data_IF_306679755987
#
_entry.id   IF_306679755987
#
_cell.length_a   1.000
_cell.length_b   1.000
_cell.length_c   1.000
_cell.angle_alpha   90.00
_cell.angle_beta   90.00
_cell.angle_gamma   90.00
#
_symmetry.space_group_name_H-M   'P 1'
#
loop_
_entity.id
_entity.type
_entity.pdbx_description
1 polymer ?
#
# COMPACT_ATOMS: atom_id res chain seq x y z
N UNK A 1 6.28 21.91 -15.57
CA UNK A 1 6.81 20.38 -14.66
C UNK A 1 5.98 20.85 -13.71
N UNK A 2 5.47 19.63 -13.17
CA UNK A 2 4.76 18.86 -11.89
C UNK A 2 5.28 19.62 -10.73
N UNK A 3 5.07 19.95 -9.68
CA UNK A 3 5.36 20.90 -8.46
C UNK A 3 5.85 20.37 -7.35
N UNK A 4 6.79 19.75 -7.24
CA UNK A 4 6.98 19.00 -6.80
C UNK A 4 6.68 18.82 -4.76
N UNK A 5 6.30 20.47 -4.23
CA UNK A 5 5.46 20.53 -3.15
C UNK A 5 4.39 20.10 -3.55
N UNK A 6 3.77 19.91 -4.43
CA UNK A 6 2.06 19.53 -5.07
C UNK A 6 2.23 18.01 -4.73
N UNK A 7 3.42 17.64 -5.22
CA UNK A 7 3.32 16.26 -5.47
C UNK A 7 4.04 15.74 -4.08
N UNK A 8 4.52 16.37 -3.09
CA UNK A 8 4.95 15.82 -1.72
C UNK A 8 3.62 16.19 -0.65
N UNK A 9 2.45 16.97 -0.94
CA UNK A 9 1.49 16.68 0.42
C UNK A 9 0.46 15.84 -0.17
N UNK A 10 0.22 15.70 -1.92
CA UNK A 10 -0.05 14.68 -2.07
C UNK A 10 -0.24 13.10 -2.08
N UNK A 11 1.63 12.84 -1.73
CA UNK A 11 2.01 11.45 -0.91
C UNK A 11 1.50 11.28 0.21
N UNK A 12 1.66 12.30 1.36
CA UNK A 12 1.28 12.54 2.57
C UNK A 12 -0.12 12.65 3.03
N UNK A 13 -1.01 12.80 1.75
CA UNK A 13 -2.31 12.65 1.66
C UNK A 13 -2.77 10.96 1.26
N UNK A 14 -2.64 10.18 0.47
CA UNK A 14 -2.86 9.20 0.32
C UNK A 14 -1.71 7.70 0.66
N UNK A 15 -0.54 8.36 1.88
CA UNK A 15 0.42 7.32 2.02
C UNK A 15 -0.05 7.45 3.44
N UNK A 16 0.45 6.36 4.16
CA UNK A 16 1.06 6.48 5.48
C UNK A 16 2.34 5.37 5.59
N UNK A 17 3.14 6.13 6.94
CA UNK A 17 4.85 5.61 6.93
C UNK A 17 4.50 3.95 6.70
N UNK A 18 5.22 2.85 6.98
CA UNK A 18 5.19 1.76 6.90
C UNK A 18 4.73 0.77 7.64
N UNK A 19 3.34 0.00 7.07
CA UNK A 19 2.75 -0.65 8.46
C UNK A 19 1.48 0.16 8.69
N UNK A 20 1.36 1.48 8.59
CA UNK A 20 0.33 2.44 8.67
C UNK A 20 -0.86 2.52 7.81
N UNK A 21 -1.33 1.64 6.80
CA UNK A 21 -1.75 1.85 5.33
C UNK A 21 -2.90 1.18 5.93
N UNK A 22 -2.91 0.28 6.76
CA UNK A 22 -4.36 -0.06 7.74
C UNK A 22 -4.40 0.09 9.01
N UNK A 23 -5.24 1.45 9.56
CA UNK A 23 -5.61 1.84 11.10
C UNK A 23 -5.57 0.82 12.07
N UNK A 24 -4.79 0.64 13.38
CA UNK A 24 -5.31 -0.46 14.26
C UNK A 24 -5.46 0.77 15.03
N UNK A 25 -6.44 0.35 15.83
CA UNK A 25 -6.74 0.99 17.59
C UNK A 25 -5.97 0.62 18.70
N UNK A 26 -5.53 -1.05 19.06
CA UNK A 26 -5.24 -0.89 20.32
C UNK A 26 -3.84 -2.02 19.87
N UNK A 27 -4.13 -3.13 19.30
CA UNK A 27 -3.23 -4.59 18.51
C UNK A 27 -1.98 -3.99 17.96
N UNK A 28 -1.55 -4.18 18.13
CA UNK A 28 0.29 -3.96 16.82
C UNK A 28 0.54 -2.21 17.05
N UNK A 29 -0.10 -1.50 17.68
CA UNK A 29 0.43 -0.10 17.59
C UNK A 29 1.98 -0.14 17.84
N UNK A 30 2.42 -0.99 19.02
CA UNK A 30 3.86 -0.57 19.40
C UNK A 30 4.65 -1.92 18.19
N UNK A 31 4.27 -2.63 17.79
CA UNK A 31 5.23 -3.39 17.15
C UNK A 31 5.28 -2.40 15.40
N UNK A 32 3.65 -1.84 15.04
CA UNK A 32 3.67 -0.80 14.55
C UNK A 32 4.92 0.40 14.08
N UNK A 33 5.14 0.84 15.41
CA UNK A 33 5.95 1.75 15.61
C UNK A 33 7.22 1.24 15.83
N UNK A 34 7.60 0.35 16.15
CA UNK A 34 9.23 -0.25 16.14
C UNK A 34 9.48 -0.52 14.64
N UNK A 35 8.50 -1.06 13.70
CA UNK A 35 8.96 -1.18 12.68
C UNK A 35 9.39 0.08 12.14
N UNK A 36 8.31 1.61 11.84
CA UNK A 36 8.74 2.27 11.72
C UNK A 36 9.77 3.04 11.95
N UNK A 37 10.39 2.70 13.30
CA UNK A 37 11.38 3.30 13.94
C UNK A 37 12.62 2.55 13.16
N UNK A 38 12.99 1.59 13.09
CA UNK A 38 13.59 0.59 12.25
C UNK A 38 13.61 1.14 10.98
N UNK A 39 12.90 0.97 10.08
CA UNK A 39 12.89 1.78 8.39
C UNK A 39 13.43 3.09 8.51
N UNK A 40 12.57 4.34 9.46
CA UNK A 40 12.86 5.70 9.31
C UNK A 40 14.26 6.21 9.74
N UNK A 41 14.74 4.88 11.02
CA UNK A 41 15.81 5.66 11.85
C UNK A 41 15.77 6.82 12.73
N UNK A 42 14.74 7.42 13.26
CA UNK A 42 14.22 8.04 13.97
C UNK A 42 13.27 7.98 14.59
N UNK A 43 13.17 8.52 16.43
CA UNK A 43 12.01 8.60 16.96
C UNK A 43 10.74 9.07 16.81
N UNK A 44 10.78 10.39 16.27
CA UNK A 44 9.56 10.91 15.27
C UNK A 44 9.30 10.72 14.30
N UNK A 45 8.75 9.19 13.90
CA UNK A 45 8.32 8.83 12.71
C UNK A 45 8.02 9.74 11.47
N UNK A 46 7.22 10.03 11.80
CA UNK A 46 6.87 11.31 10.90
C UNK A 46 7.75 11.87 10.32
N UNK A 47 8.72 12.83 10.82
CA UNK A 47 9.56 13.11 10.21
C UNK A 47 11.03 12.38 9.89
N UNK A 48 10.81 11.27 10.27
CA UNK A 48 12.30 10.02 9.54
C UNK A 48 11.28 9.91 8.31
N UNK A 49 10.13 9.59 8.21
CA UNK A 49 9.57 9.41 7.06
C UNK A 49 9.02 10.69 6.18
N UNK A 50 9.16 11.94 6.62
CA UNK A 50 9.11 12.82 5.77
C UNK A 50 10.27 13.12 5.22
N UNK A 51 11.40 12.83 5.98
CA UNK A 51 12.85 12.92 5.48
C UNK A 51 12.98 11.86 4.21
N UNK A 52 12.08 10.40 4.54
CA UNK A 52 11.90 9.64 3.44
C UNK A 52 11.60 10.16 1.95
N UNK A 53 10.61 10.64 1.79
CA UNK A 53 10.00 11.24 0.53
C UNK A 53 11.06 12.22 0.26
N UNK A 54 11.63 13.03 0.94
CA UNK A 54 12.38 14.09 -0.01
C UNK A 54 13.16 12.84 -1.05
N UNK A 55 14.00 11.91 -0.30
CA UNK A 55 14.68 11.16 -1.39
C UNK A 55 14.01 10.37 -2.40
N UNK A 56 12.91 10.62 -2.76
CA UNK A 56 12.10 9.77 -3.49
C UNK A 56 12.63 10.16 -4.95
N UNK A 57 13.15 11.28 -5.00
CA UNK A 57 14.26 11.29 -6.63
C UNK A 57 15.30 10.94 -6.64
N UNK A 58 16.09 10.51 -5.69
CA UNK A 58 17.14 9.70 -5.89
C UNK A 58 17.42 8.00 -5.50
N UNK A 59 16.08 7.70 -5.28
CA UNK A 59 15.92 6.03 -4.95
C UNK A 59 16.06 5.04 -6.12
N UNK A 60 16.78 4.19 -6.25
CA UNK A 60 16.79 3.29 -7.29
C UNK A 60 15.96 2.17 -7.29
N UNK A 61 15.49 1.69 -5.75
CA UNK A 61 14.13 1.00 -5.60
C UNK A 61 13.19 1.58 -4.89
N UNK A 62 12.05 1.50 -5.05
CA UNK A 62 11.11 2.35 -3.86
C UNK A 62 10.05 0.80 -3.70
N UNK A 63 10.14 0.88 -2.41
CA UNK A 63 8.99 -0.26 -1.72
C UNK A 63 7.67 0.67 -1.41
N UNK A 64 6.92 0.74 -1.81
CA UNK A 64 5.38 1.14 -1.66
C UNK A 64 4.19 -0.66 -1.08
N UNK A 65 3.83 -0.27 -0.28
CA UNK A 65 2.68 -1.31 0.18
C UNK A 65 1.57 -1.05 0.40
N UNK A 66 0.68 -1.84 -0.35
CA UNK A 66 -0.66 -2.14 -0.61
C UNK A 66 -1.61 -2.92 0.24
N UNK A 67 -1.99 -2.54 1.35
CA UNK A 67 -2.68 -3.80 2.43
C UNK A 67 -3.83 -3.69 1.75
N UNK A 68 -3.86 -4.59 1.15
CA UNK A 68 -5.45 -5.12 0.35
C UNK A 68 -5.70 -6.63 0.56
N UNK A 69 -7.20 -7.19 0.64
CA UNK A 69 -7.33 -8.38 0.53
C UNK A 69 -8.44 -8.51 -0.62
N UNK A 70 -8.83 -7.58 -1.37
CA UNK A 70 -9.22 -7.71 -2.57
C UNK A 70 -8.77 -8.68 -3.49
N UNK A 71 -9.53 -9.35 -3.87
CA UNK A 71 -8.93 -10.17 -5.03
C UNK A 71 -8.35 -11.76 -4.36
N UNK A 72 -8.39 -11.82 -2.95
CA UNK A 72 -8.56 -13.44 -2.00
C UNK A 72 -9.41 -13.81 -1.94
N UNK A 73 -9.67 -15.02 -2.84
CA UNK A 73 -10.66 -16.15 -3.55
C UNK A 73 -10.71 -16.76 -2.24
N UNK A 74 -9.68 -17.46 -1.26
CA UNK A 74 -10.24 -18.59 -0.55
C UNK A 74 -9.88 -18.33 1.03
N UNK A 75 -9.01 -17.45 1.04
CA UNK A 75 -8.01 -16.93 2.89
C UNK A 75 -7.80 -15.39 2.74
N UNK A 76 -8.40 -14.47 3.85
CA UNK A 76 -7.91 -12.84 4.14
C UNK A 76 -6.84 -13.15 5.17
N UNK A 77 -6.18 -11.72 4.50
CA UNK A 77 -4.84 -11.66 5.82
C UNK A 77 -3.87 -11.13 4.61
N UNK A 78 -3.98 -11.20 2.95
CA UNK A 78 -3.09 -10.81 2.23
C UNK A 78 -2.72 -8.94 3.17
N UNK A 79 -3.67 -8.46 3.29
CA UNK A 79 -3.78 -6.89 3.82
C UNK A 79 -2.15 -6.76 4.87
N UNK A 80 -1.72 -7.85 5.57
CA UNK A 80 -0.92 -7.96 6.67
C UNK A 80 0.20 -8.24 6.01
N UNK A 81 0.56 -8.97 4.76
CA UNK A 81 1.83 -8.97 4.25
C UNK A 81 2.71 -7.50 4.02
N UNK A 82 2.25 -6.23 3.72
CA UNK A 82 3.14 -5.33 3.95
C UNK A 82 4.06 -5.37 4.74
N UNK A 83 3.49 -5.19 6.20
CA UNK A 83 4.05 -5.41 7.46
C UNK A 83 4.76 -6.33 7.56
N UNK A 84 4.58 -7.66 7.58
CA UNK A 84 5.25 -8.89 7.78
C UNK A 84 6.62 -9.12 6.85
N UNK A 85 6.47 -8.79 5.27
CA UNK A 85 7.29 -8.59 4.60
C UNK A 85 8.34 -7.30 5.33
N UNK A 86 8.07 -6.53 5.44
CA UNK A 86 9.19 -5.37 5.97
C UNK A 86 10.17 -5.96 7.17
N UNK A 87 9.34 -6.26 8.12
CA UNK A 87 9.52 -7.25 9.30
C UNK A 87 10.73 -8.19 8.94
N UNK A 88 10.66 -9.21 8.15
CA UNK A 88 11.49 -10.21 7.16
C UNK A 88 12.76 -9.63 6.75
N UNK A 89 12.27 -8.61 6.46
CA UNK A 89 13.50 -7.69 5.34
C UNK A 89 14.48 -7.09 6.12
N UNK A 90 14.14 -6.79 7.47
CA UNK A 90 14.91 -6.04 8.09
C UNK A 90 16.06 -6.91 9.05
N UNK A 91 15.80 -8.50 8.81
CA UNK A 91 16.85 -9.38 9.20
C UNK A 91 17.57 -9.61 7.99
N UNK A 92 17.59 -8.43 7.13
CA UNK A 92 18.03 -8.94 5.65
C UNK A 92 19.07 -7.74 4.88
N UNK A 93 19.84 -7.72 4.49
CA UNK A 93 20.93 -6.78 4.32
C UNK A 93 19.65 -5.92 2.66
N UNK A 94 18.60 -5.97 3.01
CA UNK A 94 18.16 -5.19 1.86
C UNK A 94 17.50 -3.70 1.96
N UNK A 95 17.94 -3.06 3.14
CA UNK A 95 17.87 -2.07 3.44
C UNK A 95 19.36 -0.62 2.72
N UNK A 96 19.35 -0.58 1.88
CA UNK A 96 20.44 -0.23 1.63
C UNK A 96 20.07 1.63 1.23
N UNK A 97 21.32 2.07 0.76
CA UNK A 97 20.85 3.55 0.63
C UNK A 97 20.10 4.06 -0.59
N UNK A 98 20.00 3.41 -1.18
CA UNK A 98 19.23 3.12 -2.88
C UNK A 98 18.08 2.39 -2.77
N UNK A 99 17.88 1.85 -1.35
CA UNK A 99 16.34 1.60 -1.05
C UNK A 99 15.56 2.18 -0.42
N UNK A 100 14.03 2.86 -0.97
CA UNK A 100 13.40 3.78 -0.33
C UNK A 100 12.39 2.75 0.11
N UNK A 101 11.59 2.37 1.30
CA UNK A 101 10.53 2.44 1.98
C UNK A 101 9.52 3.71 1.87
N UNK A 102 8.63 3.82 1.18
CA UNK A 102 7.86 5.03 0.11
C UNK A 102 6.83 5.19 1.79
N UNK A 103 6.23 3.57 2.13
CA UNK A 103 5.13 3.34 3.33
C UNK A 103 4.24 2.95 2.69
N UNK A 104 3.01 3.04 3.09
CA UNK A 104 1.68 2.36 2.63
C UNK A 104 0.72 3.16 1.83
N UNK A 105 0.18 3.05 1.07
CA UNK A 105 -1.50 3.24 0.68
C UNK A 105 -2.15 3.66 2.00
N UNK A 106 -2.55 4.28 2.12
CA UNK A 106 -4.09 4.66 3.34
C UNK A 106 -5.52 3.77 2.84
N UNK A 107 -5.28 2.88 3.26
CA UNK A 107 -6.38 1.34 3.02
C UNK A 107 -7.43 1.59 4.84
N UNK A 108 -8.56 2.40 3.95
CA UNK A 108 -9.98 2.09 4.91
C UNK A 108 -10.82 1.00 4.93
N UNK A 109 -10.31 -0.39 5.63
CA UNK A 109 -11.30 -1.38 5.36
C UNK A 109 -13.22 -1.01 5.51
N UNK A 110 -13.42 -0.28 6.46
CA UNK A 110 -14.77 -0.02 6.23
C UNK A 110 -15.57 0.73 5.13
N UNK A 111 -14.82 1.28 4.54
CA UNK A 111 -15.57 1.79 3.17
C UNK A 111 -15.89 0.65 2.06
N UNK A 112 -15.48 -0.73 2.14
CA UNK A 112 -15.82 -1.97 1.97
C UNK A 112 -17.07 -2.56 1.96
N UNK A 113 -17.60 -2.39 3.02
CA UNK A 113 -19.12 -2.77 3.09
C UNK A 113 -19.98 -2.66 1.88
N UNK A 114 -20.21 -3.96 1.59
CA UNK A 114 -21.36 -4.00 0.39
C UNK A 114 -22.46 -3.40 0.51
N UNK A 115 -22.57 -3.06 1.67
CA UNK A 115 -24.15 -2.65 2.22
C UNK A 115 -24.00 -0.82 1.53
N UNK A 116 -22.68 -0.56 1.60
CA UNK A 116 -22.50 0.98 1.13
C UNK A 116 -22.07 1.57 0.00
N UNK A 117 -22.47 0.60 -0.70
CA UNK A 117 -22.10 -0.06 -2.68
C UNK A 117 -23.99 0.16 -3.38
N UNK A 118 -23.94 1.23 -3.88
CA UNK A 118 -24.96 1.35 -4.78
C UNK A 118 -24.83 0.34 -5.47
N UNK A 119 -26.98 -0.15 -5.98
CA UNK A 119 -27.04 -1.21 -6.73
C UNK A 119 -26.19 -0.80 -7.96
N UNK A 120 -26.18 0.35 -9.01
CA UNK A 120 -25.23 0.31 -10.11
C UNK A 120 -23.71 -0.38 -10.01
N UNK A 121 -23.38 0.14 -9.26
CA UNK A 121 -21.63 0.07 -8.80
C UNK A 121 -22.00 -1.87 -8.64
N UNK A 122 -22.81 -2.54 -7.83
CA UNK A 122 -22.99 -4.07 -7.96
C UNK A 122 -23.03 -4.75 -9.16
N UNK A 123 -23.94 -4.18 -9.12
CA UNK A 123 -24.21 -5.08 -10.96
C UNK A 123 -22.72 -4.53 -11.60
N UNK A 124 -22.58 -2.92 -12.10
CA UNK A 124 -21.29 -2.88 -12.65
C UNK A 124 -20.25 -4.10 -12.45
N UNK A 125 -19.68 -4.41 -11.07
CA UNK A 125 -18.80 -5.19 -10.56
C UNK A 125 -18.71 -6.51 -11.25
N UNK A 126 -20.46 -7.14 -10.85
CA UNK A 126 -20.60 -8.28 -10.93
C UNK A 126 -20.87 -8.82 -12.03
N UNK A 127 -21.26 -7.96 -12.78
CA UNK A 127 -21.17 -7.92 -14.26
C UNK A 127 -19.85 -8.02 -15.35
N UNK A 128 -18.52 -7.75 -14.30
CA UNK A 128 -17.05 -7.86 -14.84
C UNK A 128 -16.54 -8.42 -13.95
N UNK A 129 -17.20 -9.25 -13.07
CA UNK A 129 -16.56 -10.55 -12.17
C UNK A 129 -15.90 -11.33 -13.42
N UNK A 130 -14.50 -11.77 -13.16
CA UNK A 130 -14.18 -13.19 -13.84
C UNK A 130 -14.62 -14.38 -13.41
N UNK A 131 -15.87 -14.69 -13.17
CA UNK A 131 -16.30 -15.87 -13.60
C UNK A 131 -15.98 -16.99 -14.66
N UNK A 132 -16.14 -18.26 -14.18
CA UNK A 132 -15.79 -19.25 -15.39
C UNK A 132 -16.27 -18.99 -16.35
N UNK A 133 -17.81 -19.07 -16.39
CA UNK A 133 -18.76 -18.59 -17.30
C UNK A 133 -18.82 -17.27 -17.88
N UNK A 134 -17.69 -16.47 -17.14
CA UNK A 134 -17.83 -14.84 -18.53
C UNK A 134 -15.81 -14.91 -17.85
N UNK A 135 -15.13 -14.86 -18.12
CA UNK A 135 -13.79 -14.53 -17.67
C UNK A 135 -13.62 -13.31 -18.56
N UNK A 136 -13.71 -12.29 -18.27
CA UNK A 136 -13.02 -11.08 -18.63
C UNK A 136 -11.62 -10.75 -18.27
N UNK A 137 -10.46 -11.79 -19.21
CA UNK A 137 -9.56 -11.07 -19.13
C UNK A 137 -8.82 -10.06 -19.91
N UNK A 138 -8.72 -8.84 -19.49
CA UNK A 138 -8.40 -7.72 -19.75
C UNK A 138 -6.72 -7.65 -18.88
N UNK A 139 -6.15 -8.22 -19.61
CA UNK A 139 -4.64 -7.71 -19.67
C UNK A 139 -4.05 -6.59 -19.75
N UNK A 140 -3.97 -5.45 -19.60
CA UNK A 140 -3.43 -4.13 -19.61
C UNK A 140 -1.76 -4.38 -20.15
N UNK A 141 -1.32 -5.14 -20.50
CA UNK A 141 -0.06 -4.52 -20.96
C UNK A 141 -0.12 -5.80 -22.31
N UNK A 142 0.09 -5.83 -23.94
CA UNK A 142 0.02 -6.44 -24.84
C UNK A 142 -0.99 -7.53 -25.64
N UNK A 143 -2.27 -6.49 -26.60
CA UNK A 143 -2.10 -6.66 -27.91
C UNK A 143 -2.96 -5.57 -28.30
N UNK A 144 -2.79 -4.58 -28.89
CA UNK A 144 -3.51 -3.78 -29.79
C UNK A 144 -4.52 -4.19 -30.92
N UNK A 145 -4.09 -5.39 -31.40
CA UNK A 145 -5.61 -6.08 -32.55
C UNK A 145 -5.26 -7.64 -32.81
N UNK A 146 -6.28 -7.72 -32.11
CA UNK A 146 -6.79 -9.33 -32.32
C UNK A 146 -8.15 -9.52 -31.58
#
# INVERSE_FOLDING_TARGET
MPDAARDRATLERILRPAGGGVYVVSTGLAEQQALMRAIYGAEDVQAGWAAALDRLAGARVVLLGVPSDVGAGFTRGANRAPAALRQHMLGHRVWQPDVLDLGDVRVVPQLLSDDMLGEAQIQAHRGRALRPESPVVRGTAQNPDV
#
